data_IF_762162968861
#
_entry.id   IF_762162968861
#
_cell.length_a   1.000
_cell.length_b   1.000
_cell.length_c   1.000
_cell.angle_alpha   90.00
_cell.angle_beta   90.00
_cell.angle_gamma   90.00
#
_symmetry.space_group_name_H-M   'P 1'
#
loop_
_entity.id
_entity.type
_entity.pdbx_description
1 polymer ?
#
# COMPACT_ATOMS: atom_id res chain seq x y z
N UNK A 1 -6.94 -4.90 -3.59
CA UNK A 1 -6.82 -3.12 -2.97
C UNK A 1 -6.84 -2.71 -4.91
N UNK A 2 -7.49 -1.92 -4.96
CA UNK A 2 -7.79 -1.27 -5.84
C UNK A 2 -6.85 0.57 -5.92
N UNK A 3 -6.11 0.76 -7.28
CA UNK A 3 -5.68 1.95 -7.71
C UNK A 3 -6.02 2.52 -8.82
N UNK A 4 -6.03 3.65 -9.32
CA UNK A 4 -6.65 4.16 -10.28
C UNK A 4 -5.67 3.54 -11.44
N UNK A 5 -4.36 3.78 -11.99
CA UNK A 5 -3.36 3.46 -12.06
C UNK A 5 -2.15 4.17 -12.40
N UNK A 6 -1.41 4.02 -13.19
CA UNK A 6 0.42 5.05 -13.17
C UNK A 6 0.76 5.15 -14.46
N UNK A 7 0.09 4.07 -15.75
CA UNK A 7 1.39 4.16 -16.62
C UNK A 7 0.37 4.30 -18.09
N UNK A 8 0.86 4.92 -18.68
CA UNK A 8 -0.11 5.56 -19.77
C UNK A 8 -0.08 4.00 -20.83
N UNK A 9 0.85 3.44 -20.94
CA UNK A 9 1.01 2.14 -21.88
C UNK A 9 -0.53 1.29 -21.30
N UNK A 10 -0.95 1.01 -20.12
CA UNK A 10 -1.61 -0.04 -19.44
C UNK A 10 -2.87 0.48 -19.96
N UNK A 11 -3.22 1.96 -19.90
CA UNK A 11 -4.39 2.57 -20.88
C UNK A 11 -4.43 2.14 -22.29
N UNK A 12 -2.97 2.21 -22.87
CA UNK A 12 -3.47 2.36 -24.43
C UNK A 12 -3.82 0.68 -24.75
N UNK A 13 -2.93 0.03 -23.74
CA UNK A 13 -3.49 -1.79 -24.03
C UNK A 13 -4.79 -1.84 -23.62
N UNK A 14 -5.44 -1.13 -23.13
CA UNK A 14 -7.23 -1.40 -22.84
C UNK A 14 -8.04 -0.38 -24.11
N UNK A 15 -7.51 0.17 -24.28
CA UNK A 15 -8.30 0.93 -25.44
C UNK A 15 -8.93 2.05 -24.56
N UNK A 16 -8.68 2.45 -23.21
CA UNK A 16 -9.09 3.19 -22.49
C UNK A 16 -7.99 4.85 -22.95
N UNK A 17 -8.93 6.12 -22.70
CA UNK A 17 -7.81 7.62 -22.47
C UNK A 17 -7.24 7.67 -21.37
N UNK A 18 -6.18 7.86 -21.37
CA UNK A 18 -5.65 7.74 -20.50
C UNK A 18 -5.48 9.14 -19.04
N UNK A 19 -6.08 10.21 -19.76
CA UNK A 19 -6.89 11.53 -18.83
C UNK A 19 -8.04 11.64 -18.45
N UNK A 20 -8.92 10.19 -18.60
CA UNK A 20 -10.10 10.06 -18.21
C UNK A 20 -9.59 9.05 -16.77
N UNK A 21 -8.70 8.47 -16.59
CA UNK A 21 -8.22 7.64 -15.12
C UNK A 21 -8.60 8.14 -14.19
N UNK A 22 -8.32 9.27 -13.74
CA UNK A 22 -9.37 9.82 -12.25
C UNK A 22 -11.04 9.71 -12.18
N UNK A 23 -11.52 10.05 -13.83
CA UNK A 23 -13.10 10.25 -13.58
C UNK A 23 -13.39 8.61 -13.59
N UNK A 24 -12.76 7.81 -14.02
CA UNK A 24 -13.13 6.65 -14.31
C UNK A 24 -12.96 5.50 -13.34
N UNK A 25 -11.59 5.92 -12.32
CA UNK A 25 -11.68 5.34 -11.51
C UNK A 25 -13.09 5.45 -10.22
N UNK A 26 -12.88 7.18 -9.89
CA UNK A 26 -14.02 7.52 -9.18
C UNK A 26 -15.71 7.24 -9.43
N UNK A 27 -15.99 6.87 -10.58
CA UNK A 27 -16.91 6.24 -11.36
C UNK A 27 -17.12 4.63 -10.74
N UNK A 28 -16.09 3.98 -11.05
CA UNK A 28 -16.05 2.68 -11.45
C UNK A 28 -15.66 2.17 -9.69
N UNK A 29 -14.88 2.60 -8.96
CA UNK A 29 -14.46 1.85 -7.53
C UNK A 29 -16.17 1.78 -6.45
N UNK A 30 -16.73 2.77 -6.71
CA UNK A 30 -18.17 2.20 -5.53
C UNK A 30 -18.83 1.21 -5.86
N UNK A 31 -18.73 0.86 -7.71
CA UNK A 31 -19.75 0.15 -8.10
C UNK A 31 -18.74 -1.43 -8.04
N UNK A 32 -17.33 -1.30 -8.06
CA UNK A 32 -17.29 -2.76 -7.41
C UNK A 32 -17.18 -2.58 -6.40
N UNK A 33 -17.07 -2.00 -5.46
CA UNK A 33 -17.31 -2.25 -3.89
C UNK A 33 -18.23 -2.60 -3.15
N UNK A 34 -19.57 -2.07 -3.62
CA UNK A 34 -20.67 -2.53 -3.51
C UNK A 34 -21.16 -4.26 -3.68
N UNK A 35 -20.21 -4.32 -5.36
CA UNK A 35 -20.41 -6.08 -5.91
C UNK A 35 -19.89 -7.06 -5.25
N UNK A 36 -17.94 -6.31 -4.22
CA UNK A 36 -17.44 -7.21 -3.29
C UNK A 36 -17.71 -7.33 -2.21
N UNK A 37 -19.08 -6.76 -1.93
CA UNK A 37 -19.79 -6.55 -0.39
C UNK A 37 -21.12 -7.48 -1.00
N UNK A 38 -21.55 -8.09 -1.99
CA UNK A 38 -22.38 -8.57 -2.12
C UNK A 38 -24.20 -7.61 -2.22
N UNK A 39 -23.92 -6.47 -2.52
CA UNK A 39 -24.62 -4.99 -2.33
C UNK A 39 -25.18 -4.44 -3.73
N UNK A 40 -24.32 -5.47 -4.94
CA UNK A 40 -24.52 -4.94 -6.52
C UNK A 40 -26.23 -4.92 -6.50
N UNK A 41 -26.86 -3.81 -6.97
CA UNK A 41 -28.14 -4.01 -7.41
C UNK A 41 -27.96 -4.42 -8.74
N UNK A 42 -27.15 -4.83 -9.67
CA UNK A 42 -27.23 -4.78 -11.06
C UNK A 42 -27.05 -6.26 -10.86
N UNK A 43 -26.47 -6.20 -12.76
CA UNK A 43 -26.35 -7.88 -13.24
C UNK A 43 -25.36 -8.63 -12.19
N UNK A 44 -24.12 -8.37 -12.03
CA UNK A 44 -22.99 -8.83 -10.61
C UNK A 44 -23.43 -9.52 -9.58
N UNK A 45 -25.01 -8.35 -8.92
CA UNK A 45 -25.21 -9.08 -7.78
C UNK A 45 -26.27 -10.52 -7.75
N UNK A 46 -26.68 -10.79 -9.17
CA UNK A 46 -27.73 -11.91 -9.15
C UNK A 46 -26.10 -13.11 -8.89
N UNK A 47 -24.70 -13.13 -9.61
CA UNK A 47 -24.12 -14.06 -9.46
C UNK A 47 -24.10 -14.18 -7.96
N UNK A 48 -23.40 -15.88 -7.72
CA UNK A 48 -23.73 -16.57 -6.29
C UNK A 48 -22.68 -16.44 -5.41
N UNK A 49 -21.22 -16.24 -6.61
CA UNK A 49 -20.44 -15.87 -5.94
C UNK A 49 -20.11 -14.14 -4.85
N UNK A 50 -20.65 -13.50 -5.96
CA UNK A 50 -20.90 -11.87 -5.72
C UNK A 50 -21.77 -12.04 -3.98
N UNK A 51 -23.15 -12.88 -4.38
CA UNK A 51 -23.88 -13.10 -3.07
C UNK A 51 -23.38 -13.36 -1.81
N UNK A 52 -23.06 -14.16 -2.07
CA UNK A 52 -21.99 -14.75 -0.75
C UNK A 52 -21.51 -13.47 0.23
N UNK A 53 -20.55 -12.70 -0.25
CA UNK A 53 -19.87 -11.79 -0.55
C UNK A 53 -20.68 -10.71 1.28
N UNK A 54 -22.19 -10.83 1.03
CA UNK A 54 -22.67 -10.01 1.80
C UNK A 54 -22.92 -10.57 3.34
N UNK A 55 -22.24 -11.97 3.58
CA UNK A 55 -22.12 -13.00 4.91
C UNK A 55 -20.29 -12.87 5.42
N UNK A 56 -19.64 -12.35 4.73
CA UNK A 56 -18.20 -12.42 5.02
C UNK A 56 -17.62 -11.19 3.77
N UNK A 57 -18.10 -10.14 3.78
CA UNK A 57 -17.46 -8.95 3.11
C UNK A 57 -15.77 -9.35 2.75
N UNK A 58 -15.29 -8.96 1.26
CA UNK A 58 -13.79 -9.01 1.73
C UNK A 58 -13.48 -7.12 2.13
N UNK A 59 -12.31 -7.73 2.65
CA UNK A 59 -11.90 -6.48 2.74
C UNK A 59 -11.01 -5.70 1.72
N UNK A 60 -11.38 -4.56 1.43
CA UNK A 60 -10.71 -3.59 0.28
C UNK A 60 -10.08 -2.51 0.79
N UNK A 61 -8.64 -2.67 0.39
CA UNK A 61 -7.85 -1.32 0.27
C UNK A 61 -7.81 -0.68 -1.11
N UNK A 62 -7.30 1.12 -0.73
CA UNK A 62 -7.28 1.63 -1.64
C UNK A 62 -6.25 2.54 -1.62
N UNK A 63 -5.28 2.11 -2.92
CA UNK A 63 -4.40 3.06 -3.22
C UNK A 63 -4.26 4.74 -2.88
N UNK A 64 -3.70 5.45 -2.02
CA UNK A 64 -4.12 6.62 -1.98
C UNK A 64 -3.23 7.90 -1.83
N UNK A 65 -3.25 8.72 -2.89
CA UNK A 65 -1.93 9.50 -2.28
C UNK A 65 -2.29 11.47 -2.05
N UNK A 66 -3.82 11.25 -1.94
CA UNK A 66 -4.17 12.69 -1.43
C UNK A 66 -5.39 12.66 -0.46
N UNK A 67 -5.53 13.59 0.02
CA UNK A 67 -6.75 13.76 1.59
C UNK A 67 -8.16 13.32 0.38
N UNK A 68 -8.46 14.04 -0.71
CA UNK A 68 -9.57 13.67 -0.98
C UNK A 68 -9.98 12.40 -1.48
N UNK A 69 -9.10 11.37 -2.03
CA UNK A 69 -8.79 9.77 -2.18
C UNK A 69 -9.00 9.23 -0.85
N UNK A 70 -8.14 9.14 0.11
CA UNK A 70 -8.19 9.27 1.74
C UNK A 70 -9.84 9.31 1.94
N UNK A 71 -10.93 10.34 2.14
CA UNK A 71 -11.78 10.93 2.58
C UNK A 71 -12.60 9.77 1.72
N UNK A 72 -12.79 9.61 0.35
CA UNK A 72 -13.53 8.86 -0.97
C UNK A 72 -13.28 7.18 0.14
N UNK A 73 -12.10 6.75 0.36
CA UNK A 73 -11.91 5.50 0.49
C UNK A 73 -12.72 5.47 2.01
N UNK A 74 -12.40 6.10 3.31
CA UNK A 74 -13.14 6.14 4.36
C UNK A 74 -15.31 5.94 4.03
N UNK A 75 -15.56 6.79 3.24
CA UNK A 75 -17.05 7.65 2.79
C UNK A 75 -17.70 5.78 2.51
N UNK A 76 -16.71 4.84 1.43
CA UNK A 76 -16.77 3.57 0.75
C UNK A 76 -16.32 2.17 2.24
N UNK A 77 -15.96 2.65 3.07
CA UNK A 77 -15.29 1.63 4.36
C UNK A 77 -14.73 0.86 3.86
N UNK A 78 -13.51 1.91 2.81
CA UNK A 78 -12.36 1.11 2.70
C UNK A 78 -11.18 1.22 3.81
N UNK A 79 -10.21 0.52 3.35
CA UNK A 79 -8.96 0.97 3.87
C UNK A 79 -8.04 1.72 3.19
N UNK A 80 -6.76 2.22 3.44
CA UNK A 80 -6.04 3.02 2.50
C UNK A 80 -4.38 2.20 2.34
N UNK A 81 -4.24 2.40 1.22
CA UNK A 81 -2.34 1.64 1.34
C UNK A 81 -1.79 2.56 0.39
N UNK A 82 -0.28 3.23 1.37
CA UNK A 82 0.36 4.56 0.99
C UNK A 82 1.30 3.76 0.32
N UNK A 83 2.38 5.02 -0.40
CA UNK A 83 3.32 4.60 -1.87
C UNK A 83 4.80 4.29 -0.46
N UNK A 84 5.37 3.00 -1.12
CA UNK A 84 6.74 2.60 -0.26
C UNK A 84 8.23 3.46 -0.21
N UNK A 85 7.83 4.87 -1.03
CA UNK A 85 8.58 5.84 -0.72
C UNK A 85 7.60 6.91 -0.22
N UNK A 86 7.09 7.08 0.16
CA UNK A 86 6.01 8.08 0.98
C UNK A 86 6.91 8.65 2.41
N UNK A 87 6.78 9.63 3.28
CA UNK A 87 7.29 10.49 3.87
C UNK A 87 6.49 9.58 5.05
N UNK A 88 7.04 9.61 6.48
CA UNK A 88 6.14 9.23 7.69
C UNK A 88 4.78 10.12 7.89
N UNK A 89 5.53 11.22 7.59
CA UNK A 89 4.60 12.89 8.27
C UNK A 89 3.54 12.91 6.81
N UNK A 90 4.13 12.57 5.55
CA UNK A 90 2.62 12.53 4.07
C UNK A 90 1.68 11.45 4.73
N UNK A 91 2.01 9.99 5.05
CA UNK A 91 1.23 9.26 5.48
C UNK A 91 0.17 9.59 6.64
N UNK A 92 0.99 10.44 7.53
CA UNK A 92 0.02 10.55 8.87
C UNK A 92 -0.85 11.92 8.52
N UNK A 93 -0.56 12.73 7.30
CA UNK A 93 -1.23 13.78 7.06
C UNK A 93 -2.98 13.22 6.45
N UNK A 94 -2.18 12.46 5.83
CA UNK A 94 -3.31 11.48 5.13
C UNK A 94 -4.42 10.09 5.47
N UNK A 95 -3.50 10.03 6.21
CA UNK A 95 -3.98 9.16 7.76
C UNK A 95 -5.02 10.02 8.72
N UNK A 96 -4.71 11.06 9.01
CA UNK A 96 -5.82 11.84 9.86
C UNK A 96 -7.29 12.13 8.78
N UNK A 97 -6.81 12.45 6.88
CA UNK A 97 -8.02 12.58 6.27
C UNK A 97 -8.98 11.68 6.26
N UNK A 98 -8.35 10.43 6.21
CA UNK A 98 -8.96 9.20 6.35
C UNK A 98 -9.96 8.92 7.57
N UNK A 99 -9.25 9.04 8.79
CA UNK A 99 -10.29 8.98 10.26
C UNK A 99 -10.88 10.28 10.43
N UNK A 100 -10.79 10.99 9.98
CA UNK A 100 -11.69 12.77 9.95
C UNK A 100 -13.00 12.10 9.74
N UNK A 101 -12.86 10.91 8.45
CA UNK A 101 -14.03 10.66 7.22
C UNK A 101 -14.79 9.56 7.60
N UNK A 102 -14.30 9.14 9.12
CA UNK A 102 -15.42 8.00 9.45
C UNK A 102 -14.78 6.70 9.71
N UNK A 103 -13.23 6.41 9.18
CA UNK A 103 -12.16 5.46 9.40
C UNK A 103 -11.83 4.97 10.42
N UNK A 104 -12.16 3.79 10.98
CA UNK A 104 -11.24 3.45 12.56
C UNK A 104 -10.34 2.87 12.31
N UNK A 105 -9.74 2.04 11.14
CA UNK A 105 -8.74 1.22 10.83
C UNK A 105 -8.32 0.96 9.32
N UNK A 106 -7.64 0.27 9.34
CA UNK A 106 -7.27 -0.11 7.64
C UNK A 106 -6.38 1.06 7.20
N UNK A 107 -5.23 1.89 7.74
CA UNK A 107 -4.24 2.44 7.51
C UNK A 107 -3.05 1.77 6.56
N UNK A 108 -2.26 1.50 5.76
CA UNK A 108 -1.74 0.42 5.49
C UNK A 108 -0.46 1.10 4.72
N UNK A 109 0.76 0.69 5.61
CA UNK A 109 1.97 1.14 5.08
C UNK A 109 2.90 0.24 4.48
N UNK A 110 2.83 0.85 3.09
CA UNK A 110 3.74 0.13 2.33
C UNK A 110 5.38 0.41 2.62
N UNK A 111 6.29 -0.81 3.12
CA UNK A 111 7.90 -0.05 3.47
C UNK A 111 8.48 -1.32 2.87
N UNK A 112 9.87 -0.68 2.18
CA UNK A 112 11.12 -1.70 2.21
C UNK A 112 12.03 -2.00 3.89
N UNK A 113 12.02 -3.59 4.23
CA UNK A 113 12.87 -3.88 4.94
C UNK A 113 13.80 -4.53 4.80
N UNK A 114 14.82 -4.47 5.38
CA UNK A 114 15.93 -4.73 4.71
C UNK A 114 17.14 -5.54 6.40
N UNK A 115 17.23 -7.04 6.27
CA UNK A 115 17.68 -7.38 7.68
C UNK A 115 19.05 -7.70 7.44
N UNK A 116 20.56 -6.80 8.11
CA UNK A 116 20.95 -7.23 7.57
C UNK A 116 21.72 -6.15 6.78
N UNK A 117 23.30 -6.31 6.23
CA UNK A 117 23.61 -5.33 5.32
C UNK A 117 22.95 -4.90 4.11
N UNK A 118 22.76 -3.50 3.56
CA UNK A 118 21.42 -3.25 2.92
C UNK A 118 22.09 -3.28 1.70
N UNK A 119 21.41 -3.85 0.37
CA UNK A 119 21.63 -4.11 -1.26
C UNK A 119 21.63 -2.72 -1.52
N UNK A 120 23.17 -1.71 -1.34
CA UNK A 120 22.93 -0.38 -1.78
C UNK A 120 22.51 -0.07 -3.12
N UNK A 121 23.99 -0.58 -4.12
CA UNK A 121 23.50 -0.89 -5.97
C UNK A 121 22.57 -1.09 -6.08
N UNK A 122 21.71 -2.25 -5.59
CA UNK A 122 20.43 -2.82 -5.98
C UNK A 122 19.38 -1.37 -5.95
N UNK A 123 19.76 -1.13 -4.65
CA UNK A 123 18.34 -0.09 -3.89
C UNK A 123 18.61 1.18 -4.82
N UNK A 124 20.11 1.78 -4.96
CA UNK A 124 20.03 2.92 -6.02
C UNK A 124 19.39 2.27 -7.20
N UNK A 125 20.24 1.53 -7.94
CA UNK A 125 19.24 1.61 -9.22
C UNK A 125 17.88 1.37 -9.07
N UNK A 126 17.03 0.81 -8.14
CA UNK A 126 15.66 0.97 -7.89
C UNK A 126 15.31 2.37 -8.03
N UNK A 127 15.97 2.83 -7.23
CA UNK A 127 15.66 4.47 -7.20
C UNK A 127 15.74 5.56 -8.44
N UNK A 128 16.65 4.86 -8.91
CA UNK A 128 16.97 5.87 -10.45
C UNK A 128 16.12 5.47 -11.52
N UNK A 129 15.38 4.01 -11.77
CA UNK A 129 14.37 3.98 -12.46
C UNK A 129 12.95 4.44 -11.59
N UNK A 130 12.63 4.54 -10.22
CA UNK A 130 11.54 5.08 -10.13
C UNK A 130 11.42 6.60 -10.35
N UNK A 131 12.68 7.37 -10.69
CA UNK A 131 12.50 8.57 -10.84
C UNK A 131 12.86 8.86 -12.03
N UNK A 132 12.97 7.82 -12.91
CA UNK A 132 13.28 7.95 -14.44
C UNK A 132 11.11 7.84 -14.92
N UNK A 133 10.48 7.41 -14.65
CA UNK A 133 9.08 7.44 -15.03
C UNK A 133 8.27 7.93 -13.74
N UNK A 134 8.33 8.55 -12.83
CA UNK A 134 7.46 9.35 -11.71
C UNK A 134 6.99 10.93 -12.07
N UNK A 135 5.73 11.02 -11.93
CA UNK A 135 6.04 12.41 -12.27
C UNK A 135 5.79 13.46 -11.21
N UNK A 136 6.39 14.69 -11.25
CA UNK A 136 7.30 15.19 -10.14
C UNK A 136 5.87 15.76 -8.52
N UNK A 137 4.88 15.22 -8.66
CA UNK A 137 4.28 15.47 -7.63
C UNK A 137 3.96 14.10 -7.12
N UNK A 138 4.22 12.68 -7.25
CA UNK A 138 4.69 12.01 -6.60
C UNK A 138 5.75 12.12 -6.06
N UNK A 139 7.14 12.49 -6.56
CA UNK A 139 8.37 12.51 -6.03
C UNK A 139 8.40 13.41 -5.14
N UNK A 140 7.44 14.51 -4.70
CA UNK A 140 7.82 16.12 -4.27
C UNK A 140 7.19 14.99 -2.78
N UNK A 141 6.49 14.07 -2.40
CA UNK A 141 6.61 13.45 -1.19
C UNK A 141 6.68 12.31 -0.75
N UNK A 142 8.07 11.95 -1.41
CA UNK A 142 9.36 10.99 -1.38
C UNK A 142 9.98 11.04 -0.30
N UNK A 143 10.92 10.40 -0.11
CA UNK A 143 11.89 10.67 1.12
C UNK A 143 12.88 9.23 0.91
N UNK A 144 14.30 9.84 0.62
CA UNK A 144 15.59 9.07 0.57
C UNK A 144 15.39 7.70 1.62
N UNK A 145 15.33 8.18 2.46
CA UNK A 145 15.29 7.20 4.06
C UNK A 145 13.64 6.25 3.78
N UNK A 146 13.30 5.60 2.85
CA UNK A 146 12.25 4.99 2.63
C UNK A 146 12.81 3.40 2.99
N UNK A 147 14.13 3.20 3.28
CA UNK A 147 14.50 1.97 3.76
C UNK A 147 14.55 2.01 5.37
N UNK A 148 13.57 0.81 5.77
CA UNK A 148 13.63 0.30 7.19
C UNK A 148 14.99 -0.71 7.24
N UNK A 149 16.12 -0.60 7.78
CA UNK A 149 17.00 -1.79 8.25
C UNK A 149 17.22 -1.60 9.60
N UNK A 150 18.41 -3.14 9.95
CA UNK A 150 18.35 -3.44 11.15
C UNK A 150 19.57 -4.30 11.09
N UNK A 151 20.41 -4.53 11.81
CA UNK A 151 21.26 -5.64 11.93
C UNK A 151 20.92 -7.08 11.97
N UNK A 152 19.75 -6.71 13.38
CA UNK A 152 19.33 -8.06 13.38
C UNK A 152 17.60 -8.14 12.58
N UNK A 153 16.78 -9.03 13.05
CA UNK A 153 15.06 -9.38 12.93
C UNK A 153 14.98 -8.11 14.20
N UNK A 154 14.91 -8.37 15.08
CA UNK A 154 14.21 -7.92 16.42
C UNK A 154 14.46 -6.17 15.95
N UNK A 155 16.01 -5.94 15.66
CA UNK A 155 16.17 -4.60 15.30
C UNK A 155 15.41 -3.64 14.25
N UNK A 156 14.89 -4.49 13.16
CA UNK A 156 14.45 -4.03 11.74
C UNK A 156 13.52 -3.86 12.46
N UNK A 157 12.47 -4.71 13.51
CA UNK A 157 11.26 -4.55 13.88
C UNK A 157 10.83 -3.37 14.28
N UNK A 158 12.05 -3.19 15.20
CA UNK A 158 11.63 -2.14 15.87
C UNK A 158 11.72 -0.81 15.46
N UNK A 159 12.36 -0.62 14.39
CA UNK A 159 12.87 0.86 13.49
C UNK A 159 11.53 0.98 12.26
N UNK A 160 10.95 -0.51 12.23
CA UNK A 160 9.33 -0.51 11.61
C UNK A 160 8.52 0.18 12.21
N UNK A 161 8.09 -0.05 13.56
CA UNK A 161 7.09 -0.15 14.60
C UNK A 161 7.22 1.78 15.10
N UNK A 162 8.43 1.98 14.91
CA UNK A 162 8.91 3.41 14.98
C UNK A 162 8.07 4.15 13.62
N UNK A 163 8.32 3.77 12.57
CA UNK A 163 7.75 4.19 11.61
C UNK A 163 6.41 4.04 11.32
N UNK A 164 5.68 2.95 11.83
CA UNK A 164 4.45 2.94 11.76
C UNK A 164 3.45 3.79 12.90
N UNK A 165 4.14 4.21 14.21
CA UNK A 165 3.85 5.05 15.01
C UNK A 165 3.87 6.33 14.39
N UNK A 166 4.76 6.86 13.45
CA UNK A 166 4.83 8.16 13.05
C UNK A 166 3.63 8.51 11.48
N UNK A 167 3.79 7.22 11.12
CA UNK A 167 2.97 7.68 9.97
C UNK A 167 1.41 7.00 10.48
N UNK A 168 0.85 7.08 11.40
CA UNK A 168 -0.38 6.94 12.20
C UNK A 168 -1.02 5.76 11.50
N UNK A 169 -0.09 4.65 11.34
CA UNK A 169 -0.73 3.43 10.41
C UNK A 169 -0.63 2.12 11.33
N UNK A 170 -1.87 1.75 11.03
CA UNK A 170 -2.48 0.11 12.07
C UNK A 170 -1.92 -1.08 11.44
N UNK A 171 -1.50 -1.35 10.01
CA UNK A 171 -1.57 -2.00 9.44
C UNK A 171 0.10 -2.06 8.28
N UNK A 172 0.88 -2.94 8.60
CA UNK A 172 2.12 -2.76 7.24
C UNK A 172 2.10 -4.02 6.19
N UNK A 173 2.82 -3.48 4.89
CA UNK A 173 2.85 -4.24 3.50
C UNK A 173 4.40 -4.25 3.66
N UNK A 174 5.17 -5.75 4.09
CA UNK A 174 6.61 -5.08 4.31
C UNK A 174 7.12 -6.14 2.60
N UNK A 175 8.02 -5.13 2.09
CA UNK A 175 8.19 -4.84 0.98
C UNK A 175 9.82 -5.71 0.68
N UNK A 176 10.32 -7.11 0.79
CA UNK A 176 11.43 -7.83 0.77
C UNK A 176 12.32 -7.37 -0.85
N UNK A 177 11.32 -7.49 -1.96
CA UNK A 177 12.04 -7.44 -3.27
C UNK A 177 12.09 -6.35 -3.68
N UNK A 178 13.50 -6.28 -4.16
CA UNK A 178 14.73 -4.68 -4.60
C UNK A 178 14.65 -5.56 -6.01
N UNK A 179 14.65 -4.48 -6.97
CA UNK A 179 15.12 -4.89 -8.36
C UNK A 179 16.37 -5.33 -8.36
N UNK A 180 17.46 -6.44 -9.12
CA UNK A 180 18.52 -7.02 -9.37
C UNK A 180 18.62 -7.70 -8.38
N UNK A 181 17.85 -8.38 -7.46
CA UNK A 181 18.13 -9.19 -6.06
C UNK A 181 18.44 -11.13 -7.08
N UNK A 182 18.80 -11.36 -6.77
CA UNK A 182 18.94 -12.64 -6.72
C UNK A 182 17.99 -13.42 -5.98
N UNK A 183 16.85 -14.43 -6.46
CA UNK A 183 16.05 -15.43 -5.98
C UNK A 183 16.59 -16.20 -4.28
N UNK A 184 17.72 -16.23 -4.25
CA UNK A 184 18.31 -16.87 -2.61
C UNK A 184 19.03 -15.24 -2.09
N UNK A 185 18.77 -14.74 -2.15
CA UNK A 185 19.14 -13.15 -1.56
C UNK A 185 17.59 -12.97 -1.33
N UNK A 186 16.70 -12.99 -1.98
CA UNK A 186 15.29 -13.34 -1.48
C UNK A 186 14.78 -13.74 -0.47
N UNK A 187 15.01 -15.29 -0.71
CA UNK A 187 14.77 -16.46 -0.23
C UNK A 187 15.45 -16.17 1.71
N UNK A 188 16.98 -15.83 1.62
CA UNK A 188 17.21 -15.34 2.76
C UNK A 188 16.78 -14.21 3.74
N UNK A 189 16.30 -12.99 2.55
CA UNK A 189 15.44 -12.42 3.10
C UNK A 189 14.09 -12.87 3.91
N UNK A 190 13.90 -13.96 3.37
CA UNK A 190 12.19 -14.04 3.73
C UNK A 190 12.82 -15.24 5.06
N UNK A 191 13.83 -15.97 5.21
CA UNK A 191 14.03 -16.57 6.31
C UNK A 191 14.37 -15.55 7.36
N UNK A 192 14.92 -14.59 7.14
CA UNK A 192 15.44 -13.68 8.57
C UNK A 192 14.27 -13.11 8.37
N UNK A 193 13.55 -12.64 7.91
CA UNK A 193 12.30 -12.20 8.35
C UNK A 193 11.45 -13.12 8.82
N UNK A 194 11.04 -14.33 8.86
CA UNK A 194 10.58 -15.16 9.59
C UNK A 194 10.91 -15.77 10.99
N UNK A 195 12.82 -15.31 11.06
CA UNK A 195 13.18 -15.61 12.35
C UNK A 195 12.85 -14.53 13.51
N UNK A 196 12.03 -14.18 13.67
CA UNK A 196 11.60 -13.54 15.23
C UNK A 196 10.98 -12.00 14.61
N UNK A 197 11.23 -11.74 13.34
CA UNK A 197 10.99 -9.82 12.88
C UNK A 197 9.46 -9.96 13.13
N UNK A 198 8.58 -11.07 12.35
CA UNK A 198 7.46 -10.92 12.23
C UNK A 198 6.46 -10.89 13.50
N UNK A 199 7.30 -11.98 14.60
CA UNK A 199 6.50 -11.80 15.52
C UNK A 199 6.65 -10.98 16.79
N UNK A 200 8.18 -9.92 16.69
CA UNK A 200 7.88 -9.02 17.23
C UNK A 200 7.00 -8.00 16.50
N UNK A 201 7.26 -7.68 15.30
CA UNK A 201 5.99 -6.43 14.71
C UNK A 201 4.66 -6.69 15.17
N UNK A 202 3.88 -8.16 15.21
CA UNK A 202 3.04 -8.56 15.68
C UNK A 202 2.76 -8.37 17.00
N UNK A 203 3.64 -8.28 18.03
CA UNK A 203 3.52 -8.25 19.23
C UNK A 203 3.76 -6.34 19.48
N UNK A 204 3.98 -5.80 18.54
CA UNK A 204 4.14 -4.12 18.67
C UNK A 204 2.90 -3.80 18.11
N UNK A 205 2.20 -4.34 16.81
CA UNK A 205 1.02 -4.36 16.96
C UNK A 205 -0.39 -4.15 17.80
N UNK A 206 -0.31 -5.33 17.93
CA UNK A 206 -1.13 -6.06 19.13
C UNK A 206 -1.12 -5.74 20.66
N UNK A 207 -0.20 -4.62 21.02
CA UNK A 207 -0.36 -3.65 21.86
C UNK A 207 -1.08 -2.80 21.95
#
# INVERSE_FOLDING_TARGET
>A
GFAAGALRVDFELAEVPFDEIVERFKTALPKIVDALRGHDPGPLGTDRAIRRLAADPMPIVVAAQSAPACRRAARLGCGVLYDSLQSSEVSARLGAAHREAGAETGRVLIRRVWIGPPPEAEMAAQMDHYRSYANEAATKNWTDDSLVHGDTPVAAAEALLDVLAESDCDTVNVRVHVKGLTPAQVDEQLARHADGFVDAVRAGLGG
#
